data_IF_673213551414
#
_entry.id   IF_673213551414
#
_cell.length_a   1.000
_cell.length_b   1.000
_cell.length_c   1.000
_cell.angle_alpha   90.00
_cell.angle_beta   90.00
_cell.angle_gamma   90.00
#
_symmetry.space_group_name_H-M   'P 1'
#
loop_
_entity.id
_entity.type
_entity.pdbx_description
1 polymer ?
#
# COMPACT_ATOMS: atom_id res chain seq x y z
N UNK A 1 11.23 -6.65 -52.71
CA UNK A 1 11.90 -5.96 -51.95
C UNK A 1 11.32 -4.97 -50.97
N UNK A 2 10.96 -5.38 -49.71
CA UNK A 2 10.23 -4.38 -48.88
C UNK A 2 11.28 -3.47 -48.42
N UNK A 3 10.95 -1.98 -48.75
CA UNK A 3 11.79 -0.76 -48.18
C UNK A 3 11.06 -0.89 -46.80
N UNK A 4 12.10 -1.56 -45.70
CA UNK A 4 11.80 -0.84 -44.21
C UNK A 4 12.08 0.76 -44.20
N UNK A 5 10.67 1.21 -43.36
CA UNK A 5 10.34 2.54 -43.05
C UNK A 5 11.37 2.81 -42.03
N UNK A 6 12.57 3.99 -42.30
CA UNK A 6 14.00 3.97 -41.69
C UNK A 6 13.44 5.27 -40.40
N UNK A 7 12.07 5.27 -40.00
CA UNK A 7 11.33 6.36 -38.95
C UNK A 7 11.13 6.09 -37.73
N UNK A 8 12.01 4.39 -37.17
CA UNK A 8 12.18 4.42 -35.59
C UNK A 8 12.90 5.37 -35.27
N UNK A 9 12.16 6.46 -34.47
CA UNK A 9 13.24 7.14 -33.49
C UNK A 9 13.70 6.54 -32.47
N UNK A 10 14.75 6.96 -32.29
CA UNK A 10 15.55 5.89 -31.13
C UNK A 10 14.77 6.46 -29.85
N UNK A 11 14.31 5.37 -29.52
CA UNK A 11 13.54 5.19 -27.87
C UNK A 11 15.18 5.49 -27.13
N UNK A 12 15.30 6.29 -26.90
CA UNK A 12 16.74 6.22 -25.67
C UNK A 12 15.75 6.67 -24.26
N UNK A 13 16.18 5.41 -23.86
CA UNK A 13 15.93 5.10 -22.46
C UNK A 13 16.98 6.05 -21.67
N UNK A 14 16.74 7.07 -20.89
CA UNK A 14 17.45 8.08 -20.14
C UNK A 14 17.69 7.32 -18.84
N UNK A 15 18.94 7.25 -18.32
CA UNK A 15 18.55 6.88 -16.61
C UNK A 15 18.21 7.62 -16.06
N UNK A 16 17.15 8.89 -16.42
CA UNK A 16 16.91 9.74 -15.52
C UNK A 16 15.40 9.82 -15.98
N UNK A 17 14.58 9.52 -14.53
CA UNK A 17 13.28 9.93 -15.11
C UNK A 17 12.59 11.35 -16.49
N UNK A 18 11.90 10.82 -16.62
CA UNK A 18 11.48 12.18 -18.01
C UNK A 18 9.97 12.88 -16.68
N UNK A 19 9.67 14.32 -17.40
CA UNK A 19 9.28 15.38 -16.39
C UNK A 19 7.89 14.71 -16.12
N UNK A 20 7.29 13.78 -17.31
CA UNK A 20 6.25 13.51 -16.86
C UNK A 20 5.88 12.60 -15.38
N UNK A 21 7.02 11.41 -15.64
CA UNK A 21 7.10 10.55 -14.37
C UNK A 21 7.58 11.04 -13.15
N UNK A 22 8.26 11.99 -13.26
CA UNK A 22 8.52 12.89 -12.07
C UNK A 22 7.64 13.57 -11.05
N UNK A 23 6.85 14.43 -12.14
CA UNK A 23 5.51 14.76 -12.15
C UNK A 23 4.58 14.01 -11.16
N UNK A 24 4.51 12.59 -11.80
CA UNK A 24 3.33 11.55 -11.52
C UNK A 24 4.26 10.97 -9.99
N UNK A 25 5.64 10.65 -9.82
CA UNK A 25 5.89 10.26 -8.49
C UNK A 25 5.52 11.18 -7.95
N UNK A 26 6.11 12.49 -7.66
CA UNK A 26 6.11 13.66 -7.03
C UNK A 26 4.48 13.38 -6.35
N UNK A 27 3.06 13.69 -7.42
CA UNK A 27 2.28 13.63 -6.87
C UNK A 27 2.14 12.46 -5.66
N UNK A 28 1.73 11.29 -6.22
CA UNK A 28 1.91 10.09 -5.22
C UNK A 28 2.39 9.60 -4.43
N UNK A 29 4.10 9.95 -4.15
CA UNK A 29 4.90 9.88 -3.28
C UNK A 29 4.31 10.17 -1.70
N UNK A 30 3.59 11.05 -1.90
CA UNK A 30 3.08 12.38 -0.47
C UNK A 30 1.71 11.37 0.38
N UNK A 31 1.44 10.72 -0.97
CA UNK A 31 0.28 9.80 -0.56
C UNK A 31 0.24 8.73 -0.04
N UNK A 32 1.22 7.65 -0.42
CA UNK A 32 2.19 6.57 -0.07
C UNK A 32 2.50 6.76 1.24
N UNK A 33 3.15 7.75 1.50
CA UNK A 33 3.74 8.53 2.69
C UNK A 33 3.01 8.59 3.85
N UNK A 34 1.90 9.34 3.56
CA UNK A 34 0.93 9.82 4.21
C UNK A 34 0.21 8.26 5.20
N UNK A 35 -0.43 7.27 4.36
CA UNK A 35 -1.33 6.10 4.27
C UNK A 35 -0.41 5.17 5.14
N UNK A 36 1.11 5.28 5.07
CA UNK A 36 1.67 4.45 5.76
C UNK A 36 1.54 4.96 7.35
N UNK A 37 1.71 6.09 7.41
CA UNK A 37 1.72 7.00 8.53
C UNK A 37 0.36 6.91 9.41
N UNK A 38 -0.65 7.03 8.74
CA UNK A 38 -2.54 6.65 8.74
C UNK A 38 -2.33 5.23 9.52
N UNK A 39 -2.09 4.20 8.88
CA UNK A 39 -1.78 2.58 8.65
C UNK A 39 -1.23 2.67 10.44
N UNK A 40 -0.22 3.14 10.90
CA UNK A 40 0.89 3.05 11.82
C UNK A 40 -0.27 3.26 13.27
N UNK A 41 -0.48 4.61 12.90
CA UNK A 41 -1.31 5.44 13.90
C UNK A 41 -2.57 3.97 14.05
N UNK A 42 -3.40 4.06 13.31
CA UNK A 42 -4.37 3.24 13.34
C UNK A 42 -4.00 1.38 13.49
N UNK A 43 -3.18 1.57 13.34
CA UNK A 43 -2.32 -0.02 13.96
C UNK A 43 -2.39 -0.42 15.61
N UNK A 44 -1.84 1.28 15.93
CA UNK A 44 -1.79 1.71 17.41
C UNK A 44 -2.81 1.76 18.29
N UNK A 45 -3.17 2.54 17.45
CA UNK A 45 -5.95 3.13 18.31
C UNK A 45 -6.19 1.91 18.67
N UNK A 46 -6.15 1.24 17.39
CA UNK A 46 -6.88 0.41 17.44
C UNK A 46 -7.45 -0.89 18.24
N UNK A 47 -6.24 -1.56 18.31
CA UNK A 47 -6.00 -2.60 19.27
C UNK A 47 -5.86 -1.99 20.93
N UNK A 48 -5.38 -1.06 20.97
CA UNK A 48 -5.19 -0.27 22.04
C UNK A 48 -6.25 0.51 22.83
N UNK A 49 -7.61 0.51 22.15
CA UNK A 49 -9.11 0.85 22.45
C UNK A 49 -9.59 -0.82 22.74
N UNK A 50 -9.25 -1.87 22.29
CA UNK A 50 -9.81 -3.10 22.17
C UNK A 50 -9.04 -3.49 23.53
N UNK A 51 -7.84 -3.09 23.82
CA UNK A 51 -7.28 -4.29 24.78
C UNK A 51 -8.00 -3.67 26.26
N UNK A 52 -8.57 -1.57 26.03
CA UNK A 52 -9.30 -1.21 27.08
C UNK A 52 -10.10 -2.22 27.55
N UNK A 53 -11.10 -2.26 26.34
CA UNK A 53 -12.50 -2.97 26.97
C UNK A 53 -12.42 -4.46 26.92
N UNK A 54 -11.72 -4.94 26.51
CA UNK A 54 -11.26 -6.24 27.11
C UNK A 54 -10.68 -6.48 28.53
N UNK A 55 -10.20 -5.40 29.01
CA UNK A 55 -9.10 -5.02 30.52
C UNK A 55 -10.44 -4.96 31.23
N UNK A 56 -11.44 -4.68 31.06
CA UNK A 56 -13.02 -3.81 31.45
C UNK A 56 -13.83 -4.71 32.15
N UNK A 57 -14.10 -5.62 30.59
CA UNK A 57 -15.05 -6.66 30.63
C UNK A 57 -14.12 -7.87 31.94
N UNK A 58 -12.84 -8.37 31.46
CA UNK A 58 -12.36 -9.33 32.54
C UNK A 58 -12.19 -9.03 33.72
N UNK A 59 -12.29 -7.58 34.11
CA UNK A 59 -12.42 -7.63 35.49
C UNK A 59 -13.36 -7.39 35.82
N UNK A 60 -14.42 -6.60 35.46
CA UNK A 60 -15.94 -6.74 35.76
C UNK A 60 -16.80 -7.92 35.86
N UNK A 61 -16.71 -8.49 34.79
CA UNK A 61 -17.70 -9.73 34.52
C UNK A 61 -17.25 -10.89 35.00
N UNK A 62 -15.52 -11.20 35.36
CA UNK A 62 -14.97 -12.81 35.47
C UNK A 62 -14.18 -12.20 36.57
N UNK A 63 -14.47 -10.82 37.55
CA UNK A 63 -13.67 -10.92 38.64
C UNK A 63 -12.54 -11.43 38.91
N UNK A 64 -11.46 -11.49 37.59
CA UNK A 64 -10.54 -11.98 38.25
C UNK A 64 -9.25 -10.34 38.10
N UNK A 65 -7.86 -10.78 39.22
CA UNK A 65 -7.25 -9.81 39.65
C UNK A 65 -6.97 -8.90 38.36
N UNK A 66 -6.93 -7.54 38.94
CA UNK A 66 -6.20 -6.69 38.10
C UNK A 66 -4.98 -6.83 37.30
N UNK A 67 -4.51 -7.38 38.16
CA UNK A 67 -2.59 -7.02 37.44
C UNK A 67 -3.25 -8.38 36.31
N UNK A 68 -3.53 -9.63 36.76
CA UNK A 68 -3.13 -10.86 36.05
C UNK A 68 -4.06 -10.34 34.44
N UNK A 69 -4.82 -9.56 34.47
CA UNK A 69 -5.78 -9.36 33.59
C UNK A 69 -5.14 -8.37 32.65
N UNK A 70 -4.33 -7.63 33.29
CA UNK A 70 -3.52 -6.35 32.65
C UNK A 70 -2.49 -7.44 32.08
N UNK A 71 -1.64 -8.04 32.51
CA UNK A 71 -0.70 -8.68 31.88
C UNK A 71 -1.09 -9.45 30.51
N UNK A 72 -2.41 -10.16 30.78
CA UNK A 72 -2.79 -10.87 29.53
C UNK A 72 -3.42 -9.97 28.47
N UNK A 73 -4.30 -8.35 28.55
CA UNK A 73 -4.26 -7.96 27.49
C UNK A 73 -3.07 -6.75 27.48
N UNK A 74 -1.95 -7.09 27.95
CA UNK A 74 -0.48 -6.00 27.00
C UNK A 74 0.07 -7.33 26.07
N UNK A 75 -0.20 -8.64 26.48
CA UNK A 75 0.52 -9.81 25.88
C UNK A 75 -0.60 -9.41 24.38
N UNK A 76 -1.53 -10.12 24.18
CA UNK A 76 -2.71 -9.59 23.69
C UNK A 76 -2.36 -8.41 22.55
N UNK A 77 -2.19 -7.23 23.13
CA UNK A 77 -1.59 -5.76 22.64
C UNK A 77 -0.49 -5.60 21.74
N UNK A 78 0.23 -6.62 22.01
CA UNK A 78 1.90 -6.48 21.95
C UNK A 78 1.69 -7.68 20.61
N UNK A 79 0.78 -8.84 20.40
CA UNK A 79 0.91 -10.05 19.82
C UNK A 79 -0.05 -9.26 18.45
N UNK A 80 -1.12 -8.34 18.80
CA UNK A 80 -2.12 -8.12 17.55
C UNK A 80 -1.24 -7.17 16.67
N UNK A 81 -0.32 -6.28 17.73
CA UNK A 81 0.46 -4.72 16.89
C UNK A 81 1.56 -5.44 16.28
N UNK A 82 2.29 -6.92 16.29
CA UNK A 82 2.93 -7.23 15.63
C UNK A 82 2.38 -7.67 14.15
N UNK A 83 1.22 -8.68 14.66
CA UNK A 83 0.60 -9.18 13.67
C UNK A 83 0.04 -8.48 12.53
N UNK A 84 -0.61 -7.09 12.89
CA UNK A 84 -1.06 -5.91 11.91
C UNK A 84 -0.09 -5.86 11.15
N UNK A 85 1.49 -4.97 11.79
CA UNK A 85 2.73 -4.89 10.99
C UNK A 85 3.23 -6.22 10.35
N UNK A 86 3.01 -6.96 10.11
CA UNK A 86 3.90 -8.14 9.86
C UNK A 86 2.44 -8.74 8.31
N UNK A 87 1.61 -8.89 8.73
CA UNK A 87 0.48 -9.29 7.71
C UNK A 87 -0.53 -8.25 7.22
N UNK A 88 -1.29 -7.51 8.34
CA UNK A 88 -2.12 -6.28 8.08
C UNK A 88 -1.33 -5.16 7.28
N UNK A 89 -0.18 -4.88 7.19
CA UNK A 89 0.22 -3.82 6.43
C UNK A 89 0.78 -4.17 5.34
N UNK A 90 1.43 -5.06 4.67
CA UNK A 90 1.88 -5.78 2.99
C UNK A 90 0.34 -5.79 2.41
N UNK A 91 -0.44 -6.29 3.12
CA UNK A 91 -1.97 -6.73 2.55
C UNK A 91 -3.09 -5.31 1.95
N UNK A 92 -2.81 -4.51 3.01
CA UNK A 92 -3.39 -2.97 2.85
C UNK A 92 -2.39 -2.54 1.64
N UNK A 93 -1.15 -2.62 1.79
CA UNK A 93 -0.27 -2.22 0.63
C UNK A 93 -0.54 -2.77 -0.66
N UNK A 94 -0.35 -3.80 -0.69
CA UNK A 94 -0.55 -4.38 -1.92
C UNK A 94 -2.15 -4.19 -2.61
N UNK A 95 -2.74 -4.77 -2.01
CA UNK A 95 -4.47 -3.77 -2.14
C UNK A 95 -4.33 -2.54 -3.00
N UNK A 96 -3.63 -1.56 -2.40
CA UNK A 96 -3.23 -0.62 -2.94
C UNK A 96 -2.82 -0.48 -4.01
N UNK A 97 -1.64 -1.05 -3.77
CA UNK A 97 -0.68 -1.39 -5.62
C UNK A 97 -1.66 -2.00 -6.75
N UNK A 98 -2.22 -2.76 -6.37
CA UNK A 98 -3.25 -3.10 -7.32
C UNK A 98 -4.12 -2.10 -7.52
N UNK A 99 -5.00 -1.34 -7.00
CA UNK A 99 -5.55 -0.10 -7.83
C UNK A 99 -4.67 1.01 -8.74
N UNK A 100 -3.46 0.95 -8.23
CA UNK A 100 -2.80 1.76 -8.69
C UNK A 100 -2.34 1.43 -10.08
N UNK A 101 -1.88 0.66 -10.31
CA UNK A 101 -1.30 -0.88 -11.88
C UNK A 101 -2.87 -0.09 -12.21
N UNK A 102 -3.90 -0.75 -11.66
CA UNK A 102 -5.25 -0.23 -12.86
C UNK A 102 -5.49 1.17 -13.37
N UNK A 103 -5.14 1.72 -12.61
CA UNK A 103 -4.70 3.67 -12.87
C UNK A 103 -4.00 3.54 -14.12
N UNK A 104 -2.82 2.94 -14.24
CA UNK A 104 -1.60 2.92 -14.84
C UNK A 104 -1.24 2.33 -16.09
N UNK A 105 -2.72 0.85 -16.19
CA UNK A 105 -2.56 0.04 -17.06
C UNK A 105 -3.30 0.63 -18.38
N UNK A 106 -4.41 1.71 -18.63
CA UNK A 106 -5.18 2.35 -19.77
C UNK A 106 -3.60 3.27 -19.83
N UNK A 107 -3.29 3.96 -19.25
CA UNK A 107 -1.45 4.73 -19.58
C UNK A 107 -0.84 3.89 -20.34
N UNK A 108 -0.54 3.05 -20.04
CA UNK A 108 0.59 1.76 -20.38
C UNK A 108 0.22 1.47 -21.73
N UNK A 109 -1.37 1.00 -21.77
CA UNK A 109 -1.76 0.67 -23.21
C UNK A 109 -2.00 1.55 -24.18
N UNK A 110 -2.37 2.75 -23.81
CA UNK A 110 -2.28 4.26 -25.11
C UNK A 110 -1.27 4.58 -25.39
N UNK A 111 -0.19 3.97 -25.03
CA UNK A 111 1.43 4.32 -24.87
C UNK A 111 1.45 3.26 -26.02
N UNK A 112 1.39 2.06 -25.77
CA UNK A 112 1.37 1.08 -26.69
C UNK A 112 0.75 1.06 -28.32
N UNK A 113 -0.51 1.30 -27.68
CA UNK A 113 -1.19 1.74 -29.14
C UNK A 113 -0.43 2.73 -29.92
N UNK A 114 0.08 3.96 -29.54
CA UNK A 114 0.91 5.25 -30.48
C UNK A 114 2.29 4.40 -30.69
N UNK A 115 2.58 3.36 -30.42
CA UNK A 115 4.01 2.70 -30.64
C UNK A 115 3.73 1.83 -32.02
N UNK A 116 2.38 0.92 -31.36
CA UNK A 116 2.27 0.15 -32.56
C UNK A 116 0.49 0.40 -33.01
N UNK A 117 0.55 0.85 -33.94
CA UNK A 117 -0.99 1.84 -34.20
C UNK A 117 -1.62 0.42 -35.03
N UNK A 118 -0.72 -0.59 -35.68
CA UNK A 118 -0.94 -1.14 -36.52
C UNK A 118 -1.05 -2.97 -35.94
N UNK A 119 -0.67 -3.15 -35.00
CA UNK A 119 -1.03 -4.29 -34.51
C UNK A 119 -2.08 -5.21 -34.40
N UNK A 120 -3.32 -4.75 -34.57
CA UNK A 120 -4.71 -5.41 -34.95
C UNK A 120 -5.06 -5.84 -36.42
N UNK A 121 -4.57 -5.56 -37.45
CA UNK A 121 -4.97 -6.18 -38.61
C UNK A 121 -4.77 -7.82 -38.73
#
# INVERSE_FOLDING_TARGET
MKKFNKNIKNIEFSDSFDEYTLAFLNKKRPYYKNMALDFKKKALFIPLIISIIFLALIVLVCNVSFVLSWILSLIMYVGSYITLIRVGYPYVFENRLMVLQEEIDPLCLAVDLSVHPNSHE
#
